data_IF_033854455936
#
_entry.id   IF_033854455936
#
_cell.length_a   1.000
_cell.length_b   1.000
_cell.length_c   1.000
_cell.angle_alpha   90.00
_cell.angle_beta   90.00
_cell.angle_gamma   90.00
#
_symmetry.space_group_name_H-M   'P 1'
#
loop_
_entity.id
_entity.type
_entity.pdbx_description
1 polymer ?
#
# COMPACT_ATOMS: atom_id res chain seq x y z
N UNK A 1 -13.67 -23.89 -2.74
CA UNK A 1 -13.60 -22.67 -2.23
C UNK A 1 -13.95 -21.82 -1.23
N UNK A 2 -13.38 -21.66 0.01
CA UNK A 2 -13.44 -21.60 1.23
C UNK A 2 -13.33 -19.75 0.90
N UNK A 3 -13.75 -19.20 2.03
CA UNK A 3 -13.21 -18.00 2.22
C UNK A 3 -11.86 -17.60 2.51
N UNK A 4 -11.44 -18.52 3.06
CA UNK A 4 -9.77 -18.27 3.22
C UNK A 4 -9.12 -18.40 2.31
N UNK A 5 -9.41 -19.60 1.42
CA UNK A 5 -8.54 -19.71 -0.32
C UNK A 5 -9.11 -18.25 -0.96
N UNK A 6 -9.94 -17.78 -0.81
CA UNK A 6 -10.25 -16.45 -1.57
C UNK A 6 -9.46 -15.37 -0.89
N UNK A 7 -9.35 -15.19 0.11
CA UNK A 7 -8.67 -14.24 0.86
C UNK A 7 -7.10 -14.39 0.09
N UNK A 8 -6.50 -15.68 0.51
CA UNK A 8 -5.44 -15.52 0.14
C UNK A 8 -4.75 -15.25 -0.80
N UNK A 9 -5.66 -15.48 -2.11
CA UNK A 9 -5.45 -14.58 -3.58
C UNK A 9 -5.21 -13.11 -3.41
N UNK A 10 -6.09 -12.62 -2.55
CA UNK A 10 -6.64 -10.95 -3.22
C UNK A 10 -5.13 -9.91 -1.94
N UNK A 11 -4.98 -10.90 -0.71
CA UNK A 11 -3.58 -10.31 0.32
C UNK A 11 -2.36 -10.41 -0.09
N UNK A 12 -1.90 -9.55 -1.45
CA UNK A 12 -0.26 -9.48 -1.49
C UNK A 12 0.24 -9.34 0.01
N UNK A 13 0.72 -10.04 0.78
CA UNK A 13 1.74 -10.21 1.43
C UNK A 13 2.78 -9.00 0.86
N UNK A 14 3.19 -7.87 1.30
CA UNK A 14 3.90 -6.82 1.33
C UNK A 14 4.98 -7.31 1.44
N UNK A 15 5.76 -7.03 0.45
CA UNK A 15 7.72 -7.57 0.80
C UNK A 15 8.15 -6.77 1.87
N UNK A 16 8.67 -7.42 3.03
CA UNK A 16 9.18 -6.85 3.55
C UNK A 16 10.66 -5.46 3.05
N UNK A 17 11.15 -5.79 2.15
CA UNK A 17 12.64 -5.19 1.70
C UNK A 17 11.74 -4.33 0.69
N UNK A 18 10.66 -4.29 0.57
CA UNK A 18 9.96 -2.74 -0.65
C UNK A 18 10.34 -1.54 0.34
N UNK A 19 10.86 -0.52 -0.56
CA UNK A 19 11.50 0.95 -0.21
C UNK A 19 10.26 1.51 -0.50
N UNK A 20 9.35 2.74 -0.68
CA UNK A 20 9.06 3.97 -0.47
C UNK A 20 9.40 5.37 -0.90
N UNK A 21 10.07 6.06 -1.67
CA UNK A 21 9.92 7.22 -1.58
C UNK A 21 9.08 8.27 -1.66
N UNK A 22 9.05 9.33 -0.08
CA UNK A 22 9.01 10.50 0.11
C UNK A 22 8.12 11.43 -1.28
N UNK A 23 7.02 11.12 -1.40
CA UNK A 23 6.44 12.43 -2.96
C UNK A 23 7.01 14.24 -2.32
N UNK A 24 6.86 14.04 -1.13
CA UNK A 24 7.36 15.35 -0.49
C UNK A 24 8.43 15.54 -0.39
N UNK A 25 9.31 14.92 0.54
CA UNK A 25 10.67 15.32 0.72
C UNK A 25 11.95 14.14 0.27
N UNK A 26 11.14 13.15 -0.90
CA UNK A 26 12.55 12.91 -1.60
C UNK A 26 12.85 11.45 -0.43
N UNK A 27 12.70 11.78 0.88
CA UNK A 27 13.29 10.50 1.46
C UNK A 27 12.59 9.19 0.88
N UNK A 28 13.74 8.07 1.42
CA UNK A 28 13.54 7.04 1.27
C UNK A 28 13.03 5.65 2.62
N UNK A 29 12.14 5.38 2.60
CA UNK A 29 12.08 4.18 3.82
C UNK A 29 11.20 2.96 3.91
N UNK A 30 11.20 2.35 4.68
CA UNK A 30 10.54 0.91 4.44
C UNK A 30 9.05 1.49 4.54
N UNK A 31 8.22 0.41 3.35
CA UNK A 31 7.03 0.27 2.97
C UNK A 31 5.78 0.11 4.31
N UNK A 32 6.47 -0.80 5.41
CA UNK A 32 5.26 -1.01 6.42
C UNK A 32 4.89 0.24 6.93
N UNK A 33 5.97 1.79 7.36
CA UNK A 33 5.85 2.89 7.88
C UNK A 33 4.38 3.90 7.29
N UNK A 34 3.11 3.87 7.71
CA UNK A 34 2.45 4.63 7.63
C UNK A 34 2.56 6.06 6.85
N UNK A 35 3.92 6.86 7.36
CA UNK A 35 4.25 8.39 7.54
C UNK A 35 5.45 8.24 7.06
N UNK A 36 6.32 9.22 6.59
CA UNK A 36 7.80 9.51 6.49
C UNK A 36 8.00 10.46 7.75
N UNK A 37 9.13 8.91 8.15
CA UNK A 37 9.69 9.58 9.60
C UNK A 37 10.55 11.13 9.45
N UNK A 38 10.94 11.71 8.57
CA UNK A 38 12.07 12.53 8.26
C UNK A 38 10.83 13.76 8.29
N UNK A 39 9.83 13.68 7.32
CA UNK A 39 8.98 15.28 6.97
C UNK A 39 7.44 15.12 7.98
N UNK A 40 6.76 13.83 8.21
CA UNK A 40 5.63 13.46 8.68
C UNK A 40 4.83 14.03 7.91
N UNK A 41 4.63 13.82 6.68
CA UNK A 41 4.22 13.73 5.42
C UNK A 41 3.56 12.17 5.47
N UNK A 42 2.31 12.28 4.62
CA UNK A 42 1.75 10.88 4.26
C UNK A 42 0.42 11.24 2.76
N UNK A 43 1.27 10.51 1.67
CA UNK A 43 0.10 10.83 0.40
C UNK A 43 -1.36 9.33 0.89
N UNK A 44 -2.33 9.47 0.72
CA UNK A 44 -3.58 9.16 1.04
C UNK A 44 -4.00 8.79 -0.57
N UNK A 45 -3.47 8.13 -1.17
CA UNK A 45 -4.28 8.06 -2.41
C UNK A 45 -5.45 7.26 -2.63
N UNK A 46 -6.88 7.95 -2.75
CA UNK A 46 -7.57 7.02 -2.94
C UNK A 46 -8.15 6.77 -4.33
N UNK A 47 -8.53 5.08 -4.32
CA UNK A 47 -9.11 4.42 -5.39
C UNK A 47 -10.36 4.91 -5.38
N UNK A 48 -10.38 4.90 -6.75
CA UNK A 48 -11.76 5.02 -6.87
C UNK A 48 -12.49 3.37 -7.40
N UNK A 49 -13.25 2.90 -6.36
CA UNK A 49 -13.82 1.11 -6.65
C UNK A 49 -14.73 1.10 -8.10
N UNK A 50 -15.20 2.28 -7.79
CA UNK A 50 -16.21 2.24 -9.25
C UNK A 50 -16.05 1.41 -10.42
N UNK A 51 -14.47 1.83 -10.65
CA UNK A 51 -14.13 1.31 -12.34
C UNK A 51 -13.01 -0.28 -12.21
N UNK A 52 -13.27 -0.65 -10.68
CA UNK A 52 -12.59 -1.96 -9.74
C UNK A 52 -13.46 -2.81 -10.44
N UNK A 53 -14.80 -2.87 -10.21
CA UNK A 53 -16.03 -3.92 -10.22
C UNK A 53 -16.27 -3.87 -11.31
N UNK A 54 -15.37 -4.42 -12.42
CA UNK A 54 -16.35 -5.06 -14.09
C UNK A 54 -16.46 -6.87 -13.53
N UNK A 55 -17.51 -7.21 -14.12
CA UNK A 55 -18.33 -8.80 -13.98
C UNK A 55 -16.90 -9.78 -14.56
#
# INVERSE_FOLDING_TARGET
MSLAEKLARVVRTADPEETYECKDCGATFSLDRQTCPDCGGCVIDRIDWDGVVSD
#
